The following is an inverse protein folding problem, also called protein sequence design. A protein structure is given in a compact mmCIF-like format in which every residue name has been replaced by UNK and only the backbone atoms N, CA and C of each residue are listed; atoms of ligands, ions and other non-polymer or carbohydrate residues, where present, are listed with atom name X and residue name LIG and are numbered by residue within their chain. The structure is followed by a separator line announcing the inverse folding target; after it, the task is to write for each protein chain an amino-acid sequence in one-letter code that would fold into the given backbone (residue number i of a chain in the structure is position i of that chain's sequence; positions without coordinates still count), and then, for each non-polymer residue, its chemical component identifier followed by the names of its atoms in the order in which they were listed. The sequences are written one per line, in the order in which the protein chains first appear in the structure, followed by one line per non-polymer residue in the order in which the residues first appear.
data_IF_667916791856
#
_entry.id   IF_667916791856
#
_cell.length_a   1.000
_cell.length_b   1.000
_cell.length_c   1.000
_cell.angle_alpha   90.00
_cell.angle_beta   90.00
_cell.angle_gamma   90.00
#
_symmetry.space_group_name_H-M   'P 1'
#
loop_
_entity.id
_entity.type
_entity.pdbx_description
1 polymer ?
#
# COMPACT_ATOMS: atom_id res chain seq x y z
N UNK A 1 1.24 4.51 -19.45
CA UNK A 1 1.56 5.46 -18.56
C UNK A 1 0.14 4.64 -17.79
N UNK A 2 1.32 4.89 -16.09
CA UNK A 2 0.67 4.13 -14.73
C UNK A 2 -0.85 4.91 -15.02
N UNK A 3 -2.04 4.09 -15.04
CA UNK A 3 -3.42 3.99 -14.25
C UNK A 3 -3.80 4.62 -12.92
N UNK A 4 -2.23 4.47 -12.29
CA UNK A 4 -2.45 4.79 -10.78
C UNK A 4 -2.56 6.31 -10.56
N UNK A 5 -2.01 6.87 -11.64
CA UNK A 5 -1.68 8.61 -11.45
C UNK A 5 -3.23 9.33 -11.28
N UNK A 6 -4.24 8.91 -12.11
CA UNK A 6 -5.17 9.35 -11.85
C UNK A 6 -6.64 9.02 -11.12
N UNK A 7 -6.59 7.63 -10.08
CA UNK A 7 -7.18 7.29 -9.09
C UNK A 7 -6.91 7.49 -7.71
N UNK A 8 -8.04 9.03 -7.56
CA UNK A 8 -8.48 9.73 -6.51
C UNK A 8 -8.50 8.90 -5.26
N UNK A 9 -8.63 7.55 -5.17
CA UNK A 9 -8.94 6.80 -4.13
C UNK A 9 -7.52 6.43 -3.57
N UNK A 10 -6.39 5.70 -4.15
CA UNK A 10 -5.02 5.67 -4.32
C UNK A 10 -4.55 6.65 -3.61
N UNK A 11 -4.74 7.89 -3.98
CA UNK A 11 -4.14 8.77 -3.67
C UNK A 11 -4.43 9.24 -2.48
N UNK A 12 -5.92 9.50 -1.97
CA UNK A 12 -6.56 9.54 -0.91
C UNK A 12 -5.96 8.32 0.06
N UNK A 13 -5.72 7.26 -0.11
CA UNK A 13 -5.03 6.27 0.98
C UNK A 13 -3.76 6.57 1.42
N UNK A 14 -2.22 7.12 0.34
CA UNK A 14 -1.10 7.43 0.87
C UNK A 14 -1.44 8.84 1.52
N UNK A 15 -2.49 9.66 1.09
CA UNK A 15 -2.45 11.59 1.81
C UNK A 15 -2.74 10.39 3.26
N UNK A 16 -3.28 9.90 3.71
CA UNK A 16 -3.94 9.42 4.89
C UNK A 16 -2.45 8.68 5.85
N UNK A 17 -2.04 7.71 4.88
CA UNK A 17 -0.94 7.34 5.06
C UNK A 17 0.10 8.34 6.08
N UNK A 18 0.75 9.23 5.02
CA UNK A 18 1.29 10.60 5.35
C UNK A 18 0.99 11.27 6.72
N UNK A 19 -0.58 11.30 6.84
CA UNK A 19 -1.11 12.00 7.79
C UNK A 19 -0.53 11.07 9.14
N UNK A 20 -0.81 9.75 9.16
CA UNK A 20 -0.40 9.25 10.38
C UNK A 20 0.43 8.67 10.53
N UNK A 21 2.10 9.22 9.66
CA UNK A 21 3.51 8.83 9.83
C UNK A 21 3.84 10.40 10.46
N UNK A 22 3.14 11.69 9.89
CA UNK A 22 3.40 12.84 10.57
C UNK A 22 2.50 13.05 12.16
N UNK A 23 1.96 12.00 12.09
CA UNK A 23 1.26 11.93 13.47
C UNK A 23 2.24 11.45 14.64
N UNK A 24 2.98 10.10 14.22
CA UNK A 24 3.52 9.38 14.86
C UNK A 24 5.07 10.33 15.14
N UNK A 25 5.47 11.07 14.26
CA UNK A 25 6.53 12.04 14.58
C UNK A 25 6.33 13.28 15.74
N UNK A 26 5.00 13.70 15.30
CA UNK A 26 4.25 14.66 16.51
C UNK A 26 4.79 14.57 17.64
N UNK A 27 3.75 13.09 17.75
CA UNK A 27 3.82 12.50 18.76
C UNK A 27 4.86 12.30 19.97
N UNK A 28 6.01 11.88 18.88
CA UNK A 28 6.92 11.84 19.85
C UNK A 28 7.95 12.59 20.37
N UNK A 29 7.73 13.60 20.22
CA UNK A 29 8.20 15.15 20.55
C UNK A 29 6.98 15.69 21.63
N UNK A 30 6.08 15.01 21.99
CA UNK A 30 5.34 14.89 23.48
C UNK A 30 6.07 14.52 24.72
N UNK A 31 6.08 14.83 25.46
CA UNK A 31 6.87 14.38 26.83
C UNK A 31 5.69 13.46 27.62
N UNK A 32 4.57 13.13 27.06
CA UNK A 32 3.34 12.78 27.69
C UNK A 32 3.64 11.09 26.96
N UNK A 33 3.88 10.54 25.34
CA UNK A 33 3.29 9.81 24.90
C UNK A 33 3.88 8.82 25.49
N UNK A 34 2.83 7.35 25.96
CA UNK A 34 3.47 5.72 26.03
C UNK A 34 4.47 5.22 24.76
N UNK A 35 5.20 4.29 25.04
CA UNK A 35 6.17 3.35 23.95
C UNK A 35 4.45 2.64 23.49
N UNK A 36 3.94 2.25 24.19
CA UNK A 36 2.84 1.06 23.80
C UNK A 36 1.51 1.89 22.29
N UNK A 37 1.57 3.58 23.00
CA UNK A 37 0.70 4.30 22.03
C UNK A 37 1.18 4.61 20.69
N UNK A 38 2.82 4.58 20.75
CA UNK A 38 3.38 4.78 19.85
C UNK A 38 3.49 3.40 18.43
N UNK A 39 3.64 2.34 19.47
CA UNK A 39 3.50 0.86 18.81
C UNK A 39 2.48 0.51 18.17
N UNK A 40 1.22 1.46 18.82
CA UNK A 40 -0.51 0.87 18.21
C UNK A 40 -0.82 2.15 17.05
N UNK A 41 0.42 2.96 16.88
CA UNK A 41 0.34 3.78 15.70
C UNK A 41 1.14 3.03 14.29
N UNK A 42 2.08 2.89 14.68
CA UNK A 42 2.76 1.74 14.04
C UNK A 42 2.13 0.90 13.30
N UNK A 43 1.51 0.12 13.88
CA UNK A 43 0.77 -0.94 13.95
C UNK A 43 -0.61 -0.55 13.01
N UNK A 44 -1.37 0.56 13.32
CA UNK A 44 -2.47 1.28 12.29
C UNK A 44 -1.76 1.71 11.05
N UNK A 45 -0.69 2.01 10.68
CA UNK A 45 0.40 2.22 9.75
C UNK A 45 0.58 1.32 8.72
N UNK A 46 0.93 -0.42 9.48
CA UNK A 46 1.44 -1.21 8.78
C UNK A 46 -0.15 -2.03 8.40
N UNK A 47 -1.23 -1.81 8.95
CA UNK A 47 -2.61 -2.24 8.15
C UNK A 47 -3.23 -1.39 6.95
N UNK A 48 -2.53 -0.09 7.32
CA UNK A 48 -3.14 0.93 6.33
C UNK A 48 -2.10 0.61 5.12
N UNK A 49 -0.84 0.31 5.08
CA UNK A 49 0.47 -0.29 4.05
C UNK A 49 -0.05 -1.57 3.26
N UNK A 50 -0.62 -2.40 4.23
CA UNK A 50 -1.05 -4.17 3.39
C UNK A 50 -2.40 -3.78 2.99
N UNK A 51 -3.01 -3.22 3.35
CA UNK A 51 -4.65 -2.95 2.96
C UNK A 51 -3.94 -1.98 1.29
N UNK A 52 -3.26 -1.21 1.38
CA UNK A 52 -2.99 -0.38 0.30
C UNK A 52 -2.46 -1.40 -1.41
N UNK A 53 -1.31 -2.32 -0.41
CA UNK A 53 -1.30 -3.00 -1.24
C UNK A 53 -1.56 -4.37 -1.70
N UNK A 54 -2.40 -4.57 -0.91
CA UNK A 54 -3.81 -5.56 -1.83
C UNK A 54 -4.67 -5.11 -2.82
N UNK A 55 -4.78 -3.88 -2.31
CA UNK A 55 -5.84 -3.24 -3.65
C UNK A 55 -5.10 -2.94 -4.74
N UNK A 56 -3.56 -2.26 -5.03
CA UNK A 56 -2.60 -2.44 -5.98
C UNK A 56 -2.48 -3.64 -6.86
N UNK A 57 -2.12 -4.43 -5.97
CA UNK A 57 -2.22 -6.58 -6.37
C UNK A 57 -3.10 -6.33 -7.07
N UNK A 58 -4.64 -6.55 -6.28
CA UNK A 58 -5.59 -6.27 -7.17
C UNK A 58 -5.86 -5.43 -8.51
N UNK A 59 -5.68 -4.32 -8.62
CA UNK A 59 -5.79 -3.40 -9.92
C UNK A 59 -4.70 -4.12 -11.16
N UNK A 60 -3.55 -4.09 -10.23
CA UNK A 60 -2.27 -4.56 -11.65
C UNK A 60 -2.77 -5.76 -12.25
N UNK A 61 -3.32 -6.82 -11.58
CA UNK A 61 -3.72 -8.22 -12.13
C UNK A 61 -4.71 -7.81 -12.85
N UNK A 62 -6.27 -7.33 -12.57
CA UNK A 62 -7.29 -6.59 -13.54
C UNK A 62 -7.10 -5.90 -14.98
N UNK A 63 -5.92 -5.35 -14.81
CA UNK A 63 -5.90 -4.01 -15.87
C UNK A 63 -4.54 -4.63 -16.87
N UNK A 64 -3.17 -5.48 -15.98
CA UNK A 64 -1.89 -6.08 -16.85
C UNK A 64 -2.58 -7.18 -16.88
N UNK A 65 -2.76 -8.34 -15.93
CA UNK A 65 -2.30 -9.79 -16.07
C UNK A 65 -3.95 -10.65 -17.09
N UNK A 66 -4.50 -9.97 -16.40
CA UNK A 66 -6.31 -10.45 -17.01
C UNK A 66 -6.87 -9.61 -17.74
N UNK A 67 -6.10 -8.57 -18.53
CA UNK A 67 -6.62 -7.92 -19.51
C UNK A 67 -7.03 -8.16 -20.83
N UNK A 68 -6.37 -9.49 -20.66
CA UNK A 68 -6.51 -10.06 -22.50
C UNK A 68 -6.33 -12.22 -21.95
N UNK A 69 -7.12 -12.81 -21.40
CA UNK A 69 -7.49 -14.04 -21.28
C UNK A 69 -6.59 -15.02 -22.11
N UNK A 70 -7.01 -14.92 -23.40
CA UNK A 70 -6.35 -15.68 -24.20
C UNK A 70 -4.66 -15.22 -24.78
N UNK A 71 -4.27 -14.47 -24.13
CA UNK A 71 -2.53 -14.22 -23.77
C UNK A 71 -2.35 -13.59 -22.68
N UNK A 72 -2.38 -14.76 -21.62
CA UNK A 72 -1.37 -14.35 -20.14
C UNK A 72 -0.02 -14.19 -20.84
N UNK A 73 0.08 -12.78 -20.42
CA UNK A 73 1.30 -12.56 -20.50
C UNK A 73 2.36 -13.11 -19.37
N UNK A 74 3.01 -13.69 -19.67
CA UNK A 74 4.18 -14.75 -18.68
C UNK A 74 4.76 -13.62 -17.86
N UNK A 75 5.67 -12.46 -18.53
CA UNK A 75 6.55 -11.61 -18.00
C UNK A 75 5.49 -10.98 -16.97
N UNK A 76 4.38 -10.30 -17.02
CA UNK A 76 3.77 -9.66 -16.24
C UNK A 76 3.48 -10.19 -15.32
N UNK A 77 2.84 -11.71 -15.51
CA UNK A 77 2.84 -12.66 -14.36
C UNK A 77 4.12 -12.74 -13.04
N UNK A 78 4.88 -13.04 -13.81
CA UNK A 78 6.85 -13.05 -13.08
C UNK A 78 6.88 -11.71 -11.91
N UNK A 79 6.50 -10.66 -12.81
CA UNK A 79 6.51 -9.57 -12.41
C UNK A 79 5.69 -9.50 -10.94
N UNK A 80 4.68 -10.05 -11.14
CA UNK A 80 3.45 -10.02 -10.09
C UNK A 80 3.63 -11.01 -9.14
N UNK A 81 4.36 -12.09 -9.69
CA UNK A 81 4.71 -13.30 -8.66
C UNK A 81 5.92 -12.44 -7.69
N UNK A 82 6.99 -12.04 -8.34
CA UNK A 82 8.29 -11.61 -7.41
C UNK A 82 7.76 -10.41 -6.77
N UNK A 83 6.58 -9.74 -7.12
CA UNK A 83 6.12 -8.61 -5.86
C UNK A 83 5.33 -9.05 -4.45
N UNK A 84 4.69 -10.80 -4.96
CA UNK A 84 4.02 -10.98 -3.47
C UNK A 84 5.16 -11.60 -2.91
N UNK A 85 5.98 -12.28 -3.72
CA UNK A 85 7.05 -13.17 -2.45
C UNK A 85 7.91 -11.74 -1.42
N UNK A 86 8.11 -10.70 -2.04
CA UNK A 86 8.86 -9.91 -1.69
C UNK A 86 8.29 -9.31 -0.22
N UNK A 87 7.09 -9.63 -0.32
CA UNK A 87 5.70 -8.71 0.55
C UNK A 87 4.89 -10.12 1.29
N UNK A 88 5.19 -10.91 0.70
CA UNK A 88 3.93 -11.75 1.90
C UNK A 88 5.90 -12.46 2.87
#
# INVERSE_FOLDING_TARGET
MSHLNQNKKIMNRIKRIQGQTNAIEQNLLSENISCIEVLQQIAAIKGAITGLMNELIELHLREHVLSDLEKINEEDLNDFLALIKRYT
#
